data_IF_127324478521
#
_entry.id   IF_127324478521
#
_cell.length_a   1.000
_cell.length_b   1.000
_cell.length_c   1.000
_cell.angle_alpha   90.00
_cell.angle_beta   90.00
_cell.angle_gamma   90.00
#
_symmetry.space_group_name_H-M   'P 1'
#
loop_
_entity.id
_entity.type
_entity.pdbx_description
1 polymer ?
#
# COMPACT_ATOMS: atom_id res chain seq x y z
N UNK A 1 -22.01 -2.77 8.46
CA UNK A 1 -21.82 -2.37 7.18
C UNK A 1 -22.54 -1.87 6.15
N UNK A 2 -22.47 -1.68 5.18
CA UNK A 2 -23.42 -1.55 3.82
C UNK A 2 -23.75 -2.87 3.76
N UNK A 3 -25.39 -2.82 3.32
CA UNK A 3 -25.87 -4.48 2.97
C UNK A 3 -25.71 -4.16 0.66
N UNK A 4 -25.37 -2.88 0.54
CA UNK A 4 -25.26 -2.93 -0.87
C UNK A 4 -24.16 -2.27 -1.08
N UNK A 5 -23.28 -1.69 -2.22
CA UNK A 5 -21.72 -0.50 -2.69
C UNK A 5 -23.18 0.64 -2.81
N UNK A 6 -22.75 1.72 -2.96
CA UNK A 6 -23.74 2.69 -3.27
C UNK A 6 -23.87 3.28 -4.88
N UNK A 7 -22.97 2.86 -5.73
CA UNK A 7 -22.62 3.26 -7.30
C UNK A 7 -23.07 1.94 -8.12
N UNK A 8 -22.45 0.62 -7.78
CA UNK A 8 -22.30 -0.51 -8.08
C UNK A 8 -23.44 -1.73 -7.65
N UNK A 9 -24.96 -1.01 -6.93
CA UNK A 9 -25.32 -2.14 -6.24
C UNK A 9 -25.76 -3.45 -6.70
N UNK A 10 -25.37 -4.16 -7.81
CA UNK A 10 -25.88 -5.31 -8.26
C UNK A 10 -24.60 -6.23 -7.51
N UNK A 11 -23.17 -5.40 -7.46
CA UNK A 11 -22.36 -6.47 -6.62
C UNK A 11 -22.21 -6.45 -5.07
N UNK A 12 -21.88 -7.20 -4.89
CA UNK A 12 -21.26 -7.86 -3.08
C UNK A 12 -20.84 -6.30 -2.25
N UNK A 13 -21.07 -6.08 -1.12
CA UNK A 13 -21.13 -5.31 -0.34
C UNK A 13 -19.29 -5.82 -0.20
N UNK A 14 -18.47 -5.02 -0.05
CA UNK A 14 -17.27 -4.72 0.91
C UNK A 14 -17.88 -5.85 2.84
N UNK A 15 -17.21 -6.70 3.06
CA UNK A 15 -16.98 -7.59 4.24
C UNK A 15 -16.47 -6.54 5.39
N UNK A 16 -16.29 -6.01 7.15
CA UNK A 16 -15.54 -5.38 7.57
C UNK A 16 -14.46 -6.74 8.00
N UNK A 17 -14.75 -7.88 7.57
CA UNK A 17 -13.38 -9.03 7.29
C UNK A 17 -12.62 -8.88 6.80
N UNK A 18 -13.23 -8.38 5.40
CA UNK A 18 -12.02 -8.11 4.33
C UNK A 18 -11.23 -6.84 4.89
N UNK A 19 -12.10 -5.71 5.28
CA UNK A 19 -11.05 -5.08 5.75
C UNK A 19 -9.89 -5.04 6.52
N UNK A 20 -10.57 -5.79 7.51
CA UNK A 20 -9.54 -6.40 8.86
C UNK A 20 -8.45 -7.71 8.28
N UNK A 21 -8.41 -8.27 7.35
CA UNK A 21 -7.62 -9.32 6.79
C UNK A 21 -6.49 -8.51 5.73
N UNK A 22 -7.27 -7.53 5.07
CA UNK A 22 -6.18 -6.51 4.33
C UNK A 22 -5.44 -5.13 5.81
N UNK A 23 -6.03 -5.02 6.50
CA UNK A 23 -4.84 -4.02 7.54
C UNK A 23 -4.24 -4.71 8.20
N UNK A 24 -4.56 -6.38 8.42
CA UNK A 24 -3.31 -7.34 9.16
C UNK A 24 -2.54 -7.48 8.23
N UNK A 25 -2.75 -7.63 7.03
CA UNK A 25 -1.73 -8.20 5.74
C UNK A 25 -0.97 -7.04 5.70
N UNK A 26 -1.45 -5.71 5.54
CA UNK A 26 -0.50 -4.60 5.43
C UNK A 26 0.31 -4.07 6.16
N UNK A 27 -0.39 -4.28 7.37
CA UNK A 27 0.46 -3.70 8.76
C UNK A 27 1.48 -4.89 9.20
N UNK A 28 1.56 -6.11 8.89
CA UNK A 28 2.33 -7.12 8.99
C UNK A 28 3.70 -6.84 8.04
N UNK A 29 3.21 -6.73 6.42
CA UNK A 29 4.04 -6.25 5.83
C UNK A 29 4.79 -4.32 6.09
N UNK A 30 4.21 -4.14 6.07
CA UNK A 30 4.36 -2.35 6.43
C UNK A 30 5.46 -1.92 7.30
N UNK A 31 5.10 -2.79 8.79
CA UNK A 31 6.20 -2.70 9.90
C UNK A 31 7.20 -4.03 10.02
N UNK A 32 7.21 -5.00 9.16
CA UNK A 32 8.13 -5.76 9.98
C UNK A 32 8.65 -6.26 8.82
N UNK A 33 8.03 -6.69 7.67
CA UNK A 33 9.11 -7.08 6.23
C UNK A 33 9.69 -5.67 5.45
N UNK A 34 8.89 -4.94 5.54
CA UNK A 34 9.47 -3.90 4.69
C UNK A 34 9.99 -2.24 5.57
N UNK A 35 9.93 -2.61 6.85
CA UNK A 35 10.00 -1.32 7.60
C UNK A 35 11.13 -0.83 7.10
N UNK A 36 11.91 -1.16 6.77
CA UNK A 36 13.45 -0.29 6.31
C UNK A 36 13.31 1.04 5.70
N UNK A 37 12.42 0.37 4.85
CA UNK A 37 11.58 1.75 3.66
C UNK A 37 11.49 2.80 3.93
N UNK A 38 10.82 3.04 5.05
CA UNK A 38 10.12 3.65 5.93
C UNK A 38 10.69 4.42 7.01
N UNK A 39 11.85 4.42 7.48
CA UNK A 39 12.58 4.89 8.34
C UNK A 39 12.70 5.98 8.66
N UNK A 40 12.61 6.86 7.75
CA UNK A 40 12.67 8.51 7.57
C UNK A 40 11.59 8.96 7.88
N UNK A 41 10.40 7.74 8.31
CA UNK A 41 9.08 8.68 9.20
C UNK A 41 9.01 8.46 10.39
N UNK A 42 8.79 9.40 11.10
CA UNK A 42 7.86 9.45 12.59
C UNK A 42 6.98 8.27 12.36
N UNK A 43 6.82 7.21 13.58
CA UNK A 43 5.71 6.39 13.64
C UNK A 43 4.24 7.03 13.23
N UNK A 44 4.54 7.74 14.27
CA UNK A 44 2.79 8.57 13.70
C UNK A 44 2.63 9.16 12.18
N UNK A 45 3.32 9.29 11.70
CA UNK A 45 3.45 9.57 10.11
C UNK A 45 3.22 7.88 9.64
N UNK A 46 3.79 6.83 9.96
CA UNK A 46 3.63 5.51 9.02
C UNK A 46 2.24 5.08 9.53
N UNK A 47 1.87 5.44 10.77
CA UNK A 47 0.71 4.51 11.15
C UNK A 47 -0.72 5.14 10.36
N UNK A 48 -0.75 7.03 10.64
CA UNK A 48 -1.69 7.86 9.60
C UNK A 48 -1.62 7.14 8.28
N UNK A 49 -0.58 7.25 7.19
CA UNK A 49 -0.11 6.50 6.03
C UNK A 49 -1.10 4.70 6.30
N UNK A 50 -0.74 4.13 6.54
CA UNK A 50 -1.18 3.13 7.05
C UNK A 50 -2.98 2.50 7.22
N UNK A 51 -3.38 3.82 8.09
CA UNK A 51 -4.90 4.21 8.07
C UNK A 51 -5.44 4.73 6.90
N UNK A 52 -4.64 5.63 6.17
CA UNK A 52 -5.04 6.71 5.03
C UNK A 52 -5.32 6.00 3.79
N UNK A 53 -4.34 4.77 3.47
CA UNK A 53 -4.53 3.46 2.32
C UNK A 53 -5.34 2.64 2.60
N UNK A 54 -5.45 2.41 3.84
CA UNK A 54 -6.80 1.35 4.15
C UNK A 54 -8.44 2.22 4.24
N UNK A 55 -8.59 3.00 4.64
CA UNK A 55 -9.73 4.39 4.52
C UNK A 55 -9.98 4.03 3.03
N UNK A 56 -9.05 4.43 2.08
CA UNK A 56 -9.10 4.76 0.89
C UNK A 56 -10.06 3.29 0.09
N UNK A 57 -9.29 2.43 0.29
CA UNK A 57 -10.11 1.10 0.24
C UNK A 57 -11.43 0.98 0.71
N UNK A 58 -11.20 0.97 1.80
CA UNK A 58 -12.45 0.83 2.47
C UNK A 58 -13.72 2.04 1.78
N UNK A 59 -13.26 3.37 1.20
CA UNK A 59 -14.28 4.29 0.96
C UNK A 59 -14.42 3.54 -0.82
N UNK A 60 -13.40 2.99 -1.32
CA UNK A 60 -13.87 2.19 -2.70
C UNK A 60 -14.87 0.96 -2.45
N UNK A 61 -14.19 0.21 -1.40
CA UNK A 61 -15.25 -0.90 -1.23
C UNK A 61 -16.46 -0.30 -1.29
N UNK A 62 -16.79 0.64 -0.81
CA UNK A 62 -18.34 1.57 -0.48
C UNK A 62 -19.13 2.04 -1.30
N UNK A 63 -17.80 2.45 -2.14
CA UNK A 63 -18.71 3.12 -3.41
C UNK A 63 -19.05 2.25 -4.26
N UNK A 64 -17.81 1.34 -4.60
CA UNK A 64 -17.63 0.55 -6.14
C UNK A 64 -18.08 -0.88 -5.58
N UNK A 65 -18.16 -1.59 -4.47
CA UNK A 65 -18.06 -3.16 -3.69
C UNK A 65 -16.92 -4.03 -4.01
N UNK A 66 -17.41 -5.19 -3.68
CA UNK A 66 -16.07 -6.21 -3.35
C UNK A 66 -14.95 -6.18 -4.08
N UNK A 67 -15.70 -6.32 -5.54
CA UNK A 67 -14.80 -6.50 -6.78
C UNK A 67 -14.49 -5.54 -7.06
N UNK A 68 -14.72 -3.92 -6.89
CA UNK A 68 -13.53 -3.09 -6.80
C UNK A 68 -12.36 -2.99 -5.68
N UNK A 69 -12.70 -3.22 -4.81
CA UNK A 69 -11.77 -3.20 -3.49
C UNK A 69 -10.53 -4.37 -3.35
N UNK A 70 -11.74 -5.53 -3.70
CA UNK A 70 -10.00 -6.49 -4.30
C UNK A 70 -9.43 -5.99 -5.73
N UNK A 71 -9.79 -6.08 -6.27
CA UNK A 71 -9.49 -5.12 -7.64
C UNK A 71 -8.16 -4.03 -7.72
N UNK A 72 -8.36 -3.15 -7.13
CA UNK A 72 -7.59 -2.15 -6.43
C UNK A 72 -6.29 -2.72 -5.54
N UNK A 73 -6.77 -3.66 -4.67
CA UNK A 73 -5.91 -4.25 -3.76
C UNK A 73 -4.42 -4.89 -4.81
N UNK A 74 -5.29 -6.04 -5.94
CA UNK A 74 -4.03 -6.37 -6.81
C UNK A 74 -3.56 -5.47 -7.38
N UNK A 75 -3.89 -4.47 -7.55
CA UNK A 75 -3.54 -3.85 -8.71
C UNK A 75 -1.87 -2.46 -8.07
N UNK A 76 -2.46 -2.51 -6.79
CA UNK A 76 -1.50 -1.82 -5.65
C UNK A 76 -0.19 -3.16 -5.35
N UNK A 77 -0.67 -4.29 -5.15
CA UNK A 77 0.24 -5.58 -5.24
C UNK A 77 1.16 -5.67 -6.52
N UNK A 78 0.76 -5.47 -7.36
CA UNK A 78 1.22 -5.61 -8.87
C UNK A 78 2.40 -4.40 -8.84
N UNK A 79 2.19 -2.99 -8.13
CA UNK A 79 2.94 -2.15 -8.51
C UNK A 79 4.01 -2.70 -7.29
N UNK A 80 3.73 -2.97 -5.77
CA UNK A 80 4.96 -3.72 -4.97
C UNK A 80 5.62 -4.55 -5.90
N UNK A 81 5.25 -5.54 -6.32
CA UNK A 81 5.98 -6.60 -7.03
C UNK A 81 7.19 -5.64 -7.95
N UNK A 82 6.42 -5.08 -8.52
CA UNK A 82 7.48 -4.03 -9.75
C UNK A 82 8.44 -3.43 -9.32
N UNK A 83 7.92 -2.42 -8.18
CA UNK A 83 9.22 -1.64 -7.55
C UNK A 83 10.30 -2.71 -6.77
N UNK A 84 9.87 -3.54 -5.91
CA UNK A 84 10.69 -4.42 -4.84
C UNK A 84 11.14 -5.81 -6.17
N UNK A 85 10.62 -5.66 -6.37
CA UNK A 85 11.28 -7.05 -7.45
C UNK A 85 12.12 -6.29 -8.45
N UNK A 86 12.04 -5.41 -9.07
CA UNK A 86 12.55 -5.01 -10.73
C UNK A 86 13.08 -3.75 -10.01
N UNK A 87 12.48 -2.52 -10.02
CA UNK A 87 12.97 -1.30 -9.79
C UNK A 87 13.99 -1.01 -9.08
N UNK A 88 13.78 -1.73 -7.83
CA UNK A 88 15.00 -1.00 -6.42
C UNK A 88 16.33 -2.03 -6.91
N UNK A 89 15.79 -3.31 -7.17
CA UNK A 89 17.15 -4.39 -7.57
C UNK A 89 17.79 -3.97 -8.87
N UNK A 90 17.39 -3.43 -10.18
CA UNK A 90 18.02 -2.39 -10.95
C UNK A 90 18.32 -1.29 -10.72
N UNK A 91 18.69 -0.62 -9.55
CA UNK A 91 19.41 0.29 -9.02
C UNK A 91 20.37 -0.40 -8.28
N UNK A 92 20.54 -1.08 -8.05
CA UNK A 92 21.43 -1.91 -6.70
C UNK A 92 20.44 -1.66 -5.43
N UNK A 93 19.22 -1.87 -5.29
CA UNK A 93 19.13 -1.67 -3.75
C UNK A 93 18.25 -2.90 -3.80
N UNK A 94 18.36 -3.41 -2.25
CA UNK A 94 17.78 -4.19 -1.97
C UNK A 94 16.30 -4.49 -1.66
N UNK A 95 15.59 -5.12 -2.60
CA UNK A 95 14.23 -5.02 -2.77
C UNK A 95 13.16 -5.56 -1.36
N UNK A 96 13.53 -6.11 -0.75
CA UNK A 96 13.39 -6.33 0.70
C UNK A 96 13.63 -5.72 1.76
N UNK A 97 15.08 -5.03 1.92
CA UNK A 97 15.69 -4.37 2.90
C UNK A 97 15.67 -3.19 2.50
N UNK A 98 15.66 -2.47 1.18
CA UNK A 98 15.97 -1.07 1.15
C UNK A 98 17.70 -0.48 0.88
N UNK A 99 18.42 -1.91 1.55
CA UNK A 99 20.15 -1.55 1.54
C UNK A 99 20.74 -1.46 0.22
N UNK A 100 21.46 -0.39 -0.15
CA UNK A 100 22.15 0.70 0.56
C UNK A 100 20.75 1.67 1.03
N UNK A 101 20.53 2.29 2.01
CA UNK A 101 20.06 2.53 2.53
C UNK A 101 19.75 4.43 1.95
N UNK A 102 21.35 4.83 2.15
CA UNK A 102 21.43 6.14 1.33
C UNK A 102 20.94 6.46 -0.21
N UNK A 103 21.65 4.83 -0.51
CA UNK A 103 20.68 4.92 -2.20
C UNK A 103 19.34 4.85 -2.50
N UNK A 104 18.64 4.02 -1.72
CA UNK A 104 17.60 4.45 -1.53
C UNK A 104 16.72 5.57 -1.45
N UNK A 105 17.10 6.15 -0.34
CA UNK A 105 16.51 7.91 -0.03
C UNK A 105 17.00 8.20 -1.40
N UNK A 106 18.27 8.29 -1.87
CA UNK A 106 18.49 9.70 -3.01
C UNK A 106 17.69 9.19 -4.40
N UNK A 107 17.11 8.14 -4.61
CA UNK A 107 16.44 7.21 -5.66
C UNK A 107 14.94 7.61 -5.70
N UNK A 108 14.51 7.77 -4.27
CA UNK A 108 13.08 8.14 -3.72
C UNK A 108 12.72 9.67 -3.98
N UNK A 109 14.32 10.31 -3.30
CA UNK A 109 14.15 11.88 -4.00
C UNK A 109 13.95 12.50 -4.97
N UNK A 110 14.44 11.56 -6.37
CA UNK A 110 14.34 11.73 -7.20
C UNK A 110 13.09 11.22 -8.35
N UNK A 111 12.92 10.22 -7.79
CA UNK A 111 11.36 9.86 -8.55
C UNK A 111 9.97 11.18 -7.77
N UNK A 112 10.28 11.72 -6.49
CA UNK A 112 9.18 12.59 -5.79
C UNK A 112 9.59 14.23 -6.93
N UNK A 113 10.79 13.93 -8.28
CA UNK A 113 10.94 14.88 -8.78
C UNK A 113 11.24 16.45 -8.17
N UNK A 114 11.79 15.89 -7.06
CA UNK A 114 12.36 16.78 -6.03
C UNK A 114 14.28 16.99 -6.58
N UNK A 115 14.11 18.41 -6.83
CA UNK A 115 15.53 19.10 -7.61
C UNK A 115 16.54 19.51 -6.38
N UNK A 116 17.33 19.06 -6.51
CA UNK A 116 18.35 20.01 -5.09
C UNK A 116 18.64 20.68 -6.06
#
# INVERSE_FOLDING_TARGET
MLERPIILQHLRPVASTDILIVLIIAGIAYFLAFNNFEKHLPLKGRVVKLFAVVGVLAGIGILFGRFAFWGFIILMTLGQIYLHGWCFPKQGINGLTAEPYDKYLKVIEQMKGIKK
#
